data_IF_511702467919
#
_entry.id   IF_511702467919
#
_cell.length_a   1.000
_cell.length_b   1.000
_cell.length_c   1.000
_cell.angle_alpha   90.00
_cell.angle_beta   90.00
_cell.angle_gamma   90.00
#
_symmetry.space_group_name_H-M   'P 1'
#
loop_
_entity.id
_entity.type
_entity.pdbx_description
1 polymer ?
#
# COMPACT_ATOMS: atom_id res chain seq x y z
N UNK A 1 -15.39 15.88 7.73
CA UNK A 1 -13.66 15.05 7.21
C UNK A 1 -13.83 13.93 8.27
N UNK A 2 -13.42 13.87 9.33
CA UNK A 2 -13.16 12.80 10.41
C UNK A 2 -13.89 11.95 10.46
N UNK A 3 -15.27 12.11 10.18
CA UNK A 3 -16.89 11.05 10.17
C UNK A 3 -16.59 10.36 9.19
N UNK A 4 -16.46 10.45 8.18
CA UNK A 4 -16.52 10.00 6.77
C UNK A 4 -15.24 9.11 6.97
N UNK A 5 -14.13 9.21 7.18
CA UNK A 5 -13.00 9.03 7.60
C UNK A 5 -13.29 7.64 8.50
N UNK A 6 -13.47 8.00 9.88
CA UNK A 6 -13.43 7.01 10.86
C UNK A 6 -14.68 5.93 10.65
N UNK A 7 -16.02 6.37 9.43
CA UNK A 7 -16.77 5.35 9.04
C UNK A 7 -16.03 4.04 8.26
N UNK A 8 -15.18 4.85 7.38
CA UNK A 8 -14.57 4.11 6.07
C UNK A 8 -13.55 2.92 6.80
N UNK A 9 -12.68 3.41 7.90
CA UNK A 9 -11.46 2.65 8.68
C UNK A 9 -11.99 1.33 8.91
N UNK A 10 -13.20 1.34 9.94
CA UNK A 10 -13.69 0.03 10.16
C UNK A 10 -13.83 -0.82 9.23
N UNK A 11 -14.24 -1.26 8.04
CA UNK A 11 -14.56 -1.43 7.21
C UNK A 11 -13.95 -1.74 6.22
N UNK A 12 -12.66 -1.03 6.00
CA UNK A 12 -12.21 -1.16 4.12
C UNK A 12 -10.70 -2.56 4.54
N UNK A 13 -10.69 -2.72 3.14
CA UNK A 13 -10.37 -3.81 2.88
C UNK A 13 -8.89 -3.86 2.17
N UNK A 14 -8.70 -2.50 1.78
CA UNK A 14 -7.78 -2.43 0.99
C UNK A 14 -8.21 -1.06 -0.14
N UNK A 15 -6.72 -0.27 -0.75
CA UNK A 15 -6.98 0.75 -1.50
C UNK A 15 -6.46 0.07 -2.94
N UNK A 16 -7.15 0.11 -3.65
CA UNK A 16 -7.10 -0.60 -5.04
C UNK A 16 -6.19 0.45 -5.63
N UNK A 17 -5.37 0.50 -6.15
CA UNK A 17 -4.90 0.65 -7.70
C UNK A 17 -4.63 0.13 -8.78
N UNK A 18 -4.67 0.32 -10.01
CA UNK A 18 -4.71 0.12 -11.05
C UNK A 18 -4.69 0.67 -12.40
N UNK A 19 -4.24 0.03 -13.53
CA UNK A 19 -4.87 0.95 -14.99
C UNK A 19 -5.75 0.02 -15.61
N UNK A 20 -6.83 0.70 -16.12
CA UNK A 20 -8.11 0.01 -16.35
C UNK A 20 -8.30 -0.12 -17.81
N UNK A 21 -7.61 0.49 -18.88
CA UNK A 21 -6.62 0.55 -19.90
C UNK A 21 -6.09 -1.10 -20.00
N UNK A 22 -5.59 -1.57 -19.10
CA UNK A 22 -4.45 -2.58 -19.47
C UNK A 22 -5.65 -3.88 -19.11
N UNK A 23 -5.19 -4.57 -20.27
CA UNK A 23 -6.01 -5.67 -20.79
C UNK A 23 -6.12 -6.79 -18.80
N UNK A 24 -7.53 -7.66 -19.03
CA UNK A 24 -8.02 -8.46 -18.09
C UNK A 24 -8.46 -7.44 -16.59
N UNK A 25 -7.68 -6.45 -16.68
CA UNK A 25 -7.64 -5.59 -15.31
C UNK A 25 -9.36 -5.40 -14.93
N UNK A 26 -10.19 -5.26 -15.59
CA UNK A 26 -11.67 -5.11 -15.41
C UNK A 26 -12.35 -6.97 -14.86
N UNK A 27 -11.75 -7.71 -15.64
CA UNK A 27 -12.55 -9.00 -14.99
C UNK A 27 -11.89 -8.94 -13.83
N UNK A 28 -10.69 -8.50 -13.27
CA UNK A 28 -10.10 -8.91 -11.91
C UNK A 28 -10.62 -7.94 -10.78
N UNK A 29 -11.06 -7.20 -11.03
CA UNK A 29 -11.99 -5.94 -10.43
C UNK A 29 -13.29 -6.79 -10.10
N UNK A 30 -14.01 -7.39 -11.45
CA UNK A 30 -15.21 -7.78 -10.98
C UNK A 30 -14.77 -9.17 -9.99
N UNK A 31 -13.82 -10.04 -10.42
CA UNK A 31 -13.85 -10.68 -9.52
C UNK A 31 -13.48 -10.23 -7.82
N UNK A 32 -12.54 -9.54 -7.68
CA UNK A 32 -12.21 -8.88 -6.72
C UNK A 32 -13.65 -8.29 -5.51
N UNK A 33 -14.75 -7.55 -6.09
CA UNK A 33 -15.64 -6.99 -5.73
C UNK A 33 -16.60 -8.08 -5.12
N UNK A 34 -16.41 -9.35 -6.04
CA UNK A 34 -17.35 -10.41 -5.56
C UNK A 34 -16.65 -11.06 -4.11
N UNK A 35 -14.95 -10.87 -3.89
CA UNK A 35 -14.65 -11.40 -2.88
C UNK A 35 -14.85 -10.65 -1.92
N UNK A 36 -14.89 -9.47 -1.98
CA UNK A 36 -14.59 -8.53 -0.82
C UNK A 36 -16.52 -7.75 -0.72
N UNK A 37 -17.37 -8.52 -1.23
CA UNK A 37 -19.14 -8.76 -1.18
C UNK A 37 -19.31 -7.82 -0.06
N UNK A 38 -18.76 -8.27 1.34
CA UNK A 38 -19.14 -7.54 2.31
C UNK A 38 -18.89 -6.55 3.15
N UNK A 39 -16.74 -6.17 2.43
CA UNK A 39 -16.09 -5.01 3.20
C UNK A 39 -16.23 -4.16 1.44
N UNK A 40 -15.38 -2.63 2.29
CA UNK A 40 -15.29 -2.00 1.87
C UNK A 40 -14.05 -1.87 1.16
N UNK A 41 -14.15 -2.00 -0.16
CA UNK A 41 -12.88 -1.51 -1.03
C UNK A 41 -12.76 -0.08 -1.61
N UNK A 42 -11.82 0.73 -1.54
CA UNK A 42 -11.54 2.32 -1.65
C UNK A 42 -10.73 2.60 -3.10
N UNK A 43 -10.93 3.52 -3.79
CA UNK A 43 -10.08 3.82 -4.62
C UNK A 43 -9.33 5.17 -4.28
N UNK A 44 -8.33 5.63 -5.08
CA UNK A 44 -7.49 6.63 -4.43
C UNK A 44 -8.56 7.80 -5.35
N UNK A 45 -8.57 9.45 -5.02
CA UNK A 45 -9.36 10.35 -5.52
C UNK A 45 -8.74 10.56 -7.05
N UNK A 46 -7.77 10.31 -7.41
CA UNK A 46 -7.20 10.48 -8.66
C UNK A 46 -7.59 9.35 -9.55
N UNK A 47 -7.85 7.91 -9.35
CA UNK A 47 -8.25 6.66 -10.11
C UNK A 47 -10.06 6.76 -10.16
N UNK A 48 -9.97 7.56 -9.19
CA UNK A 48 -11.83 7.38 -8.69
C UNK A 48 -12.74 7.86 -9.53
N UNK A 49 -12.44 9.07 -10.59
CA UNK A 49 -13.76 9.15 -11.62
C UNK A 49 -13.48 8.40 -12.51
N UNK A 50 -12.31 7.44 -12.94
CA UNK A 50 -12.19 6.76 -14.11
C UNK A 50 -13.01 5.54 -13.89
N UNK A 51 -12.62 4.82 -12.81
CA UNK A 51 -13.74 3.58 -11.58
C UNK A 51 -14.63 3.78 -12.06
N UNK A 52 -15.29 5.00 -11.90
CA UNK A 52 -17.06 4.99 -11.91
C UNK A 52 -17.43 5.01 -13.22
N UNK A 53 -16.57 5.46 -14.25
CA UNK A 53 -16.88 5.72 -15.59
C UNK A 53 -17.00 4.64 -16.54
N UNK A 54 -15.71 3.50 -16.03
CA UNK A 54 -15.78 1.84 -16.47
C UNK A 54 -16.78 1.27 -15.28
N UNK A 55 -17.86 1.67 -14.61
CA UNK A 55 -18.67 0.99 -13.55
C UNK A 55 -18.32 0.37 -12.32
N UNK A 56 -17.36 0.93 -12.46
CA UNK A 56 -16.80 0.24 -10.82
C UNK A 56 -17.39 1.30 -9.68
N UNK A 57 -18.73 1.51 -10.01
CA UNK A 57 -19.26 2.56 -8.61
C UNK A 57 -19.00 1.98 -7.01
N UNK A 58 -19.20 0.81 -6.81
CA UNK A 58 -18.82 0.26 -5.79
C UNK A 58 -17.86 0.46 -4.65
N UNK A 59 -16.42 1.09 -5.27
CA UNK A 59 -15.73 1.38 -4.73
C UNK A 59 -15.48 2.87 -4.18
N UNK A 60 -15.32 2.96 -2.57
CA UNK A 60 -15.35 4.21 -2.50
C UNK A 60 -14.49 5.08 -2.45
N UNK A 61 -14.76 6.16 -2.81
CA UNK A 61 -13.26 7.10 -2.84
C UNK A 61 -12.91 7.19 -1.31
N UNK A 62 -11.48 7.08 -1.75
CA UNK A 62 -10.43 7.28 -0.26
C UNK A 62 -10.43 8.91 0.41
N UNK A 63 -10.78 9.36 1.29
CA UNK A 63 -10.44 10.82 1.41
C UNK A 63 -9.00 10.69 2.52
N UNK A 64 -8.41 11.96 2.09
CA UNK A 64 -7.46 12.20 2.90
C UNK A 64 -7.40 13.11 4.20
N UNK A 65 -7.72 12.37 5.39
CA UNK A 65 -7.99 12.38 7.18
C UNK A 65 -7.28 14.14 7.59
N UNK A 66 -5.90 14.29 6.20
CA UNK A 66 -5.28 15.69 6.69
C UNK A 66 -4.87 16.31 5.33
N UNK A 67 -4.19 17.67 5.46
CA UNK A 67 -4.12 17.65 4.14
C UNK A 67 -2.34 17.79 3.71
N UNK A 68 -1.70 17.52 5.24
CA UNK A 68 -0.08 16.72 5.21
C UNK A 68 -0.12 15.57 4.66
N UNK A 69 -1.23 14.48 4.40
CA UNK A 69 -1.31 13.58 3.48
C UNK A 69 -1.08 13.55 1.95
N UNK A 70 -1.94 14.86 1.45
CA UNK A 70 -1.73 15.28 -0.03
C UNK A 70 0.16 16.35 0.12
N UNK A 71 0.43 16.60 0.59
CA UNK A 71 1.36 17.52 0.47
C UNK A 71 2.88 16.19 0.94
N UNK A 72 2.23 14.94 1.18
CA UNK A 72 3.29 14.00 1.44
C UNK A 72 3.17 13.32 0.10
N UNK A 73 2.14 13.10 -0.64
CA UNK A 73 1.98 12.58 -2.29
C UNK A 73 2.72 13.62 -3.13
N UNK A 74 2.50 15.05 -2.91
CA UNK A 74 3.33 16.04 -3.86
C UNK A 74 4.86 15.30 -3.89
N UNK A 75 5.33 15.56 -2.46
CA UNK A 75 6.75 15.13 -1.82
C UNK A 75 7.60 13.94 -2.48
N UNK A 76 6.77 13.24 -1.97
CA UNK A 76 7.06 11.52 -2.77
C UNK A 76 7.08 11.24 -3.82
N UNK A 77 6.23 11.99 -4.50
CA UNK A 77 6.25 11.93 -6.15
C UNK A 77 7.15 12.60 -7.10
N UNK A 78 7.41 13.73 -6.60
CA UNK A 78 8.63 14.31 -7.03
C UNK A 78 9.66 14.09 -7.27
N UNK A 79 10.17 13.40 -6.06
CA UNK A 79 12.16 12.87 -5.80
C UNK A 79 11.57 11.15 -5.81
N UNK A 80 11.04 10.41 -6.38
CA UNK A 80 10.85 8.69 -6.26
C UNK A 80 10.41 8.42 -7.76
N UNK A 81 10.75 7.50 -8.64
CA UNK A 81 10.39 7.41 -10.04
C UNK A 81 9.26 7.27 -10.00
N UNK A 82 8.48 6.95 -9.13
CA UNK A 82 6.91 6.50 -8.88
C UNK A 82 5.41 7.39 -9.29
N UNK A 83 4.90 7.03 -10.16
CA UNK A 83 3.59 8.05 -10.32
C UNK A 83 2.68 8.41 -9.19
N UNK A 84 2.24 9.60 -9.22
CA UNK A 84 2.01 10.30 -8.04
C UNK A 84 0.54 9.57 -7.98
N UNK A 85 -0.16 9.02 -8.51
CA UNK A 85 -1.21 8.16 -8.21
C UNK A 85 -1.01 6.92 -7.74
N UNK A 86 0.25 6.20 -7.76
CA UNK A 86 1.03 5.02 -6.74
C UNK A 86 1.43 5.58 -5.76
N UNK A 87 2.34 6.91 -5.38
CA UNK A 87 2.31 7.30 -4.28
C UNK A 87 0.84 7.34 -3.07
N UNK A 88 -0.08 7.81 -4.13
CA UNK A 88 -1.04 8.64 -3.33
C UNK A 88 -1.84 6.91 -3.11
N UNK A 89 -1.60 5.69 -3.69
CA UNK A 89 -2.32 4.75 -3.19
C UNK A 89 -1.81 4.47 -2.04
N UNK A 90 -0.39 4.44 -1.99
CA UNK A 90 0.50 3.97 -0.67
C UNK A 90 -0.04 5.23 0.12
N UNK A 91 -0.01 6.25 0.48
CA UNK A 91 0.01 7.49 1.75
C UNK A 91 -1.62 7.24 1.91
N UNK A 92 -2.76 6.62 1.22
CA UNK A 92 -4.17 6.79 1.68
C UNK A 92 -3.97 4.95 2.58
N UNK A 93 -3.50 4.54 1.53
CA UNK A 93 -3.19 3.00 2.13
C UNK A 93 -2.84 2.95 3.90
N UNK A 94 -1.83 3.69 4.13
CA UNK A 94 -1.02 3.83 5.35
C UNK A 94 -2.07 4.81 6.35
N UNK A 95 -2.60 5.85 5.76
CA UNK A 95 -4.14 6.61 6.66
C UNK A 95 -4.75 6.24 7.25
N UNK A 96 -5.65 4.59 5.95
CA UNK A 96 -6.45 4.26 6.24
C UNK A 96 -6.35 2.80 6.84
N UNK A 97 -4.64 2.38 7.23
CA UNK A 97 -4.60 0.77 8.10
C UNK A 97 -5.04 -0.54 7.04
N UNK A 98 -4.99 0.02 5.77
CA UNK A 98 -5.03 -1.09 5.19
C UNK A 98 -4.11 -1.46 3.62
N UNK A 99 -3.72 -2.72 3.64
CA UNK A 99 -3.24 -2.98 2.41
C UNK A 99 -3.68 -2.24 1.00
N UNK A 100 -2.84 -2.08 0.26
CA UNK A 100 -2.69 -1.79 -1.45
C UNK A 100 -3.11 -2.80 -1.95
N UNK A 101 -4.15 -3.11 -3.09
CA UNK A 101 -4.41 -3.96 -3.70
C UNK A 101 -4.25 -3.77 -5.09
N UNK A 102 -2.86 -3.60 -5.62
CA UNK A 102 -2.67 -3.53 -7.15
C UNK A 102 -2.87 -4.72 -8.11
N UNK A 103 -3.75 -4.32 -8.65
CA UNK A 103 -4.05 -5.00 -9.86
C UNK A 103 -4.02 -4.66 -11.40
N UNK A 104 -3.34 -5.67 -11.91
CA UNK A 104 -2.56 -5.67 -13.08
C UNK A 104 -1.02 -5.47 -13.19
N UNK A 105 -0.04 -5.78 -13.97
CA UNK A 105 1.22 -5.83 -14.18
C UNK A 105 1.74 -4.20 -14.07
N UNK A 106 1.31 -3.32 -14.97
CA UNK A 106 1.48 -2.27 -15.17
C UNK A 106 0.99 -1.13 -13.32
N UNK A 107 0.50 -1.66 -12.47
CA UNK A 107 -0.22 -0.96 -11.14
C UNK A 107 1.21 -1.64 -10.84
N UNK A 108 1.56 -3.01 -10.21
CA UNK A 108 2.82 -3.62 -10.11
C UNK A 108 4.37 -2.77 -10.64
N UNK A 109 3.91 -2.53 -11.88
CA UNK A 109 5.50 -1.79 -12.36
C UNK A 109 5.69 -0.49 -11.86
N UNK A 110 4.48 0.35 -11.49
CA UNK A 110 4.36 1.48 -10.86
C UNK A 110 5.05 2.09 -9.54
N UNK A 111 4.51 0.61 -8.62
CA UNK A 111 4.43 0.35 -7.40
C UNK A 111 6.05 -0.18 -6.81
N UNK A 112 6.74 -0.98 -7.67
CA UNK A 112 8.11 -1.44 -7.59
C UNK A 112 8.99 -0.38 -7.23
N UNK A 113 9.35 0.53 -7.30
CA UNK A 113 9.97 1.87 -7.08
C UNK A 113 10.15 2.11 -5.70
N UNK A 114 8.66 1.62 -5.34
CA UNK A 114 9.12 2.14 -3.42
C UNK A 114 8.98 1.03 -2.71
N UNK A 115 9.69 -0.29 -3.62
CA UNK A 115 9.42 -1.48 -2.76
C UNK A 115 10.49 -1.70 -2.18
N UNK A 116 10.90 -2.28 -0.65
CA UNK A 116 11.85 -1.96 0.51
C UNK A 116 11.88 -3.76 0.16
N UNK A 117 11.02 -4.60 0.12
CA UNK A 117 11.29 -5.75 0.00
C UNK A 117 10.11 -6.69 -0.68
N UNK A 118 10.53 -7.69 -1.27
CA UNK A 118 9.76 -8.71 -2.33
C UNK A 118 9.05 -9.92 -1.32
N UNK A 119 7.94 -10.10 -1.68
CA UNK A 119 7.42 -11.91 -1.79
C UNK A 119 6.83 -12.65 -2.53
N UNK A 120 7.67 -13.43 -3.25
CA UNK A 120 7.60 -14.41 -4.41
C UNK A 120 6.73 -15.36 -4.34
N UNK A 121 5.87 -15.67 -5.06
CA UNK A 121 5.12 -17.19 -5.24
C UNK A 121 5.13 -17.98 -5.69
N UNK A 122 5.39 -19.27 -5.27
CA UNK A 122 5.85 -20.44 -6.18
C UNK A 122 4.76 -21.52 -6.46
N UNK A 123 3.28 -20.88 -6.01
CA UNK A 123 1.85 -21.18 -6.37
C UNK A 123 0.72 -20.71 -6.60
N UNK A 124 0.16 -21.32 -7.80
CA UNK A 124 -1.09 -20.56 -8.20
C UNK A 124 -2.28 -21.24 -6.92
N UNK A 125 -2.94 -19.89 -7.34
CA UNK A 125 -4.02 -19.28 -5.48
C UNK A 125 -5.39 -20.01 -6.22
N UNK A 126 -5.60 -20.72 -5.89
CA UNK A 126 -7.09 -20.71 -5.24
C UNK A 126 -7.76 -20.03 -4.76
N UNK A 127 -9.56 -20.00 -4.72
CA UNK A 127 -10.15 -18.79 -4.10
C UNK A 127 -9.65 -18.86 -2.08
N UNK A 128 -9.38 -20.14 -1.92
CA UNK A 128 -8.84 -19.72 -0.52
C UNK A 128 -7.60 -19.58 -0.07
N UNK A 129 -6.80 -19.83 -1.20
CA UNK A 129 -5.18 -19.16 -1.09
C UNK A 129 -5.28 -17.42 -1.02
N UNK A 130 -6.10 -17.20 -1.97
CA UNK A 130 -6.30 -15.44 -2.06
C UNK A 130 -7.04 -15.08 -1.13
N UNK A 131 -7.81 -15.58 -0.46
CA UNK A 131 -8.62 -15.35 1.02
C UNK A 131 -7.81 -15.41 2.28
N UNK A 132 -7.01 -16.51 1.92
CA UNK A 132 -5.91 -16.55 3.13
C UNK A 132 -4.89 -15.29 3.39
N UNK A 133 -4.39 -15.34 1.91
CA UNK A 133 -3.22 -14.15 1.58
C UNK A 133 -3.58 -12.88 2.12
N UNK A 134 -4.90 -12.65 1.60
CA UNK A 134 -5.29 -11.03 1.60
C UNK A 134 -5.66 -10.90 2.94
N UNK A 135 -5.96 -12.03 4.11
CA UNK A 135 -5.99 -11.82 5.49
C UNK A 135 -4.46 -11.55 6.13
N UNK A 136 -3.58 -12.23 5.70
CA UNK A 136 -1.99 -11.88 6.34
C UNK A 136 -1.66 -10.48 5.79
N UNK A 137 -1.88 -10.06 4.61
CA UNK A 137 -1.63 -8.80 4.34
C UNK A 137 -2.20 -7.65 5.32
N UNK A 138 -3.57 -7.52 5.28
CA UNK A 138 -4.70 -6.82 6.13
C UNK A 138 -4.06 -6.80 7.84
N UNK A 139 -3.28 -8.53 8.45
CA UNK A 139 -2.41 -8.35 8.97
C UNK A 139 -1.37 -7.92 9.66
N UNK A 140 -0.81 -7.79 7.94
CA UNK A 140 0.63 -7.36 8.54
C UNK A 140 0.54 -5.59 8.57
N UNK A 141 0.20 -4.69 7.84
CA UNK A 141 -0.81 -3.59 8.06
C UNK A 141 -1.29 -3.47 9.37
N UNK A 142 -2.16 -4.14 9.91
CA UNK A 142 -2.63 -3.63 11.46
C UNK A 142 -2.18 -3.62 12.54
N UNK A 143 -0.75 -5.01 12.51
CA UNK A 143 -0.24 -5.37 13.68
C UNK A 143 1.43 -4.50 13.70
N UNK A 144 1.26 -4.09 12.56
CA UNK A 144 2.86 -2.95 12.33
C UNK A 144 2.00 -1.56 12.70
N UNK A 145 1.30 -1.23 12.38
CA UNK A 145 0.67 0.21 12.47
C UNK A 145 1.21 1.34 13.25
N UNK A 146 0.95 0.76 14.88
CA UNK A 146 1.21 1.89 15.60
C UNK A 146 2.90 1.77 15.87
N UNK A 147 3.35 0.97 15.66
CA UNK A 147 4.78 1.01 16.05
C UNK A 147 5.08 1.74 14.89
N UNK A 148 4.90 1.78 13.23
CA UNK A 148 5.37 1.76 12.30
C UNK A 148 5.46 3.41 12.12
N UNK A 149 4.13 4.44 12.85
CA UNK A 149 3.59 5.71 13.16
C UNK A 149 4.83 6.17 13.81
N UNK A 150 4.66 5.80 15.37
CA UNK A 150 5.54 5.59 15.91
C UNK A 150 7.32 6.10 15.49
N UNK A 151 7.28 4.99 15.18
CA UNK A 151 8.64 5.11 14.71
C UNK A 151 9.40 5.92 13.61
N UNK A 152 8.69 6.29 12.66
CA UNK A 152 8.77 7.04 11.62
C UNK A 152 8.51 8.54 12.24
N UNK A 153 7.71 8.92 13.45
CA UNK A 153 7.97 10.41 14.05
C UNK A 153 9.42 10.32 14.26
N UNK A 154 10.00 9.62 14.51
CA UNK A 154 12.19 9.72 14.58
C UNK A 154 12.27 10.26 13.67
N UNK A 155 11.96 10.70 12.67
CA UNK A 155 11.99 10.95 11.20
C UNK A 155 12.31 12.55 11.85
N UNK A 156 11.10 13.12 12.48
CA UNK A 156 11.49 14.98 12.89
C UNK A 156 12.66 14.77 13.88
N UNK A 157 13.16 13.78 15.00
CA UNK A 157 14.32 14.41 15.92
C UNK A 157 15.52 14.60 15.27
N UNK A 158 15.78 15.70 15.82
CA UNK A 158 17.28 16.04 15.81
C UNK A 158 18.06 15.28 15.53
N UNK A 159 19.39 15.09 14.72
CA UNK A 159 20.22 13.88 15.10
C UNK A 159 19.85 12.69 14.51
N UNK A 160 19.01 12.21 14.37
CA UNK A 160 18.76 11.05 14.43
C UNK A 160 19.50 10.22 13.64
N UNK A 161 19.78 9.16 14.19
CA UNK A 161 21.22 8.59 13.24
C UNK A 161 19.79 7.20 12.32
N UNK A 162 19.91 7.82 10.97
CA UNK A 162 19.06 7.09 9.64
C UNK A 162 19.27 5.74 9.16
N UNK A 163 20.76 5.64 9.40
CA UNK A 163 21.37 4.34 8.82
C UNK A 163 20.40 3.05 10.27
N UNK A 164 20.75 3.28 11.37
CA UNK A 164 19.62 2.94 12.41
C UNK A 164 18.38 2.99 12.58
N UNK A 165 18.00 3.83 11.91
CA UNK A 165 16.40 3.80 11.48
C UNK A 165 15.79 2.71 10.48
N UNK A 166 16.65 3.12 9.19
CA UNK A 166 16.57 1.99 8.17
C UNK A 166 16.64 0.21 8.73
N UNK A 167 17.88 0.31 9.10
CA UNK A 167 18.05 -1.26 9.63
C UNK A 167 16.59 -1.66 10.63
N UNK A 168 16.35 -1.06 11.61
CA UNK A 168 15.22 -1.57 12.35
C UNK A 168 13.85 -1.65 11.47
N UNK A 169 13.40 -1.08 10.60
CA UNK A 169 12.48 -0.81 9.69
C UNK A 169 12.97 -2.14 8.82
N UNK A 170 14.23 -2.35 7.79
CA UNK A 170 14.26 -3.80 7.48
C UNK A 170 14.15 -4.81 8.07
N UNK A 171 14.91 -4.54 9.23
CA UNK A 171 14.73 -5.94 10.37
C UNK A 171 13.18 -6.30 10.63
N UNK A 172 11.95 -5.38 10.56
CA UNK A 172 11.21 -5.73 10.97
C UNK A 172 10.15 -6.00 9.66
N UNK A 173 10.34 -6.46 8.50
CA UNK A 173 9.82 -6.27 7.51
C UNK A 173 10.58 -7.43 7.03
N UNK A 174 11.49 -8.26 7.48
CA UNK A 174 12.20 -9.43 7.17
C UNK A 174 11.70 -10.33 7.91
N UNK A 175 11.07 -10.15 9.40
CA UNK A 175 10.94 -11.10 10.28
C UNK A 175 9.06 -10.64 9.48
N UNK A 176 8.40 -10.13 9.42
CA UNK A 176 7.11 -10.32 8.83
C UNK A 176 7.12 -11.18 7.43
N UNK A 177 8.13 -11.16 6.51
CA UNK A 177 7.97 -11.68 5.45
C UNK A 177 7.75 -13.35 5.87
N UNK A 178 8.54 -13.95 7.26
CA UNK A 178 7.93 -15.08 7.18
C UNK A 178 6.70 -15.53 7.67
N UNK A 179 5.45 -14.77 7.68
CA UNK A 179 4.05 -14.84 7.34
C UNK A 179 3.45 -15.60 5.52
N UNK A 180 4.44 -15.49 5.40
CA UNK A 180 4.11 -15.96 3.54
C UNK A 180 4.66 -17.13 3.41
N UNK A 181 5.31 -17.87 4.10
CA UNK A 181 6.06 -19.31 3.91
C UNK A 181 5.32 -19.95 3.21
N UNK A 182 3.59 -20.53 3.02
CA UNK A 182 3.29 -21.07 2.12
C UNK A 182 3.46 -20.62 0.51
N UNK A 183 3.88 -19.36 0.16
CA UNK A 183 3.45 -19.09 -0.88
C UNK A 183 5.02 -19.76 -1.75
N UNK A 184 5.79 -20.12 -0.54
CA UNK A 184 7.29 -20.63 -1.43
C UNK A 184 7.13 -22.13 -1.39
N UNK A 185 5.98 -23.10 -0.85
CA UNK A 185 6.07 -24.35 -0.84
C UNK A 185 5.46 -25.18 -2.18
N UNK A 186 5.05 -24.26 -3.50
CA UNK A 186 5.13 -24.91 -4.66
C UNK A 186 6.58 -25.39 -5.53
N UNK A 187 6.37 -25.82 -6.67
CA UNK A 187 7.35 -25.87 -7.67
C UNK A 187 7.40 -25.07 -8.88
N UNK A 188 6.09 -24.00 -9.10
CA UNK A 188 6.16 -23.29 -9.87
C UNK A 188 7.11 -22.19 -10.34
N UNK A 189 7.69 -21.63 -11.46
CA UNK A 189 8.65 -20.15 -11.71
C UNK A 189 8.22 -19.36 -10.17
N UNK A 190 9.21 -18.24 -9.66
CA UNK A 190 8.80 -17.23 -9.18
C UNK A 190 8.13 -16.16 -9.73
N UNK A 191 7.11 -15.98 -9.04
CA UNK A 191 6.39 -14.36 -9.34
C UNK A 191 6.06 -13.86 -8.70
N UNK A 192 6.23 -12.46 -8.60
CA UNK A 192 5.85 -11.50 -7.49
C UNK A 192 4.77 -11.42 -6.91
N UNK A 193 4.58 -11.75 -5.94
CA UNK A 193 3.42 -11.80 -5.39
C UNK A 193 2.68 -10.27 -3.96
N UNK A 194 3.95 -9.89 -3.58
CA UNK A 194 3.45 -8.70 -2.40
C UNK A 194 4.86 -7.99 -2.31
N UNK A 195 4.56 -6.76 -2.48
CA UNK A 195 5.69 -5.76 -2.20
C UNK A 195 5.26 -5.15 -0.81
N UNK A 196 6.28 -5.16 0.23
CA UNK A 196 7.11 -4.42 1.21
C UNK A 196 7.41 -2.65 0.41
N UNK A 197 6.55 -2.03 1.22
CA UNK A 197 6.67 -0.77 0.80
C UNK A 197 7.00 0.59 2.67
N UNK A 198 7.79 1.00 2.22
CA UNK A 198 7.81 1.91 3.56
C UNK A 198 8.73 3.98 2.70
N UNK A 199 7.61 4.28 2.69
CA UNK A 199 7.82 5.48 2.41
C UNK A 199 8.45 6.76 3.59
N UNK A 200 8.36 5.70 5.22
CA UNK A 200 9.44 6.38 6.04
C UNK A 200 10.91 5.62 5.62
N UNK A 201 11.41 4.59 5.79
CA UNK A 201 12.73 4.17 5.28
C UNK A 201 13.20 4.94 3.82
N UNK A 202 12.31 4.82 2.78
CA UNK A 202 12.70 5.86 1.45
C UNK A 202 13.01 7.13 1.69
N UNK A 203 12.64 7.96 2.85
CA UNK A 203 12.86 9.48 2.88
C UNK A 203 14.04 9.37 3.99
N UNK A 204 14.53 8.19 4.89
CA UNK A 204 15.61 8.51 5.31
C UNK A 204 17.10 7.92 4.76
N UNK A 205 16.49 7.25 3.31
CA UNK A 205 17.68 7.26 2.30
C UNK A 205 17.45 8.42 1.32
N UNK A 206 17.21 9.58 1.49
CA UNK A 206 17.11 10.47 0.42
C UNK A 206 16.75 11.90 1.45
N UNK A 207 17.83 12.76 1.45
CA UNK A 207 18.18 13.95 2.44
C UNK A 207 16.91 14.89 1.89
N UNK A 208 17.05 14.89 0.58
CA UNK A 208 16.02 15.77 -0.19
C UNK A 208 14.64 15.90 0.46
N UNK A 209 14.01 14.11 0.14
CA UNK A 209 12.87 14.03 0.73
C UNK A 209 12.76 14.11 2.38
N UNK A 210 13.48 13.92 3.18
CA UNK A 210 13.53 13.65 4.51
C UNK A 210 13.62 15.84 5.00
N UNK A 211 14.37 16.39 4.11
CA UNK A 211 14.43 17.53 4.42
C UNK A 211 13.06 18.29 3.98
N UNK A 212 12.10 18.12 3.27
CA UNK A 212 10.99 18.62 3.13
C UNK A 212 9.80 17.79 3.82
N UNK A 213 9.66 16.53 4.52
CA UNK A 213 8.97 15.90 4.74
C UNK A 213 9.00 16.24 6.32
N UNK A 214 10.50 17.07 6.74
CA UNK A 214 10.39 17.35 8.08
C UNK A 214 9.51 19.07 8.32
N UNK A 215 9.38 19.41 7.08
CA UNK A 215 8.37 20.90 7.03
C UNK A 215 7.23 20.17 7.52
N UNK A 216 6.71 19.08 7.02
CA UNK A 216 4.96 18.88 7.47
C UNK A 216 5.02 18.77 9.04
N UNK A 217 3.78 18.60 9.54
CA UNK A 217 3.16 18.82 10.74
C UNK A 217 3.41 16.87 11.07
N UNK A 218 4.33 16.85 11.70
CA UNK A 218 4.52 15.59 12.46
C UNK A 218 2.89 14.42 12.60
N UNK A 219 2.09 14.92 13.67
CA UNK A 219 1.25 13.77 13.96
C UNK A 219 -0.03 13.61 12.86
N UNK A 220 0.25 14.52 11.44
CA UNK A 220 -0.38 14.09 10.90
C UNK A 220 -0.12 13.38 9.44
N UNK A 221 1.30 13.86 9.52
CA UNK A 221 2.05 13.14 8.23
C UNK A 221 2.50 11.54 8.34
N UNK A 222 2.93 11.38 9.79
CA UNK A 222 3.12 9.85 10.02
C UNK A 222 2.52 9.05 9.94
N UNK A 223 0.91 9.33 9.82
CA UNK A 223 -0.17 8.46 9.31
C UNK A 223 0.09 8.41 7.51
N UNK A 224 0.88 8.47 7.33
CA UNK A 224 1.23 8.22 5.99
C UNK A 224 2.05 7.70 5.80
N UNK A 225 3.02 7.18 6.59
CA UNK A 225 4.55 6.78 6.69
C UNK A 225 4.34 5.26 7.14
N UNK A 226 3.25 5.02 7.53
CA UNK A 226 3.25 3.47 7.88
C UNK A 226 4.02 2.58 7.08
N UNK A 227 4.70 1.34 7.64
CA UNK A 227 4.91 0.08 6.70
C UNK A 227 3.80 -0.30 5.82
N UNK A 228 3.73 -0.29 4.45
CA UNK A 228 2.70 -0.95 3.72
C UNK A 228 2.94 -2.47 3.30
N UNK A 229 2.07 -2.80 2.54
CA UNK A 229 2.07 -3.93 1.71
C UNK A 229 1.15 -3.70 0.60
N UNK A 230 1.64 -4.36 -0.90
CA UNK A 230 1.20 -3.97 -2.06
C UNK A 230 0.86 -5.45 -2.12
N UNK A 231 -0.32 -6.15 -1.86
CA UNK A 231 -0.82 -7.18 -2.67
C UNK A 231 -0.93 -7.23 -4.04
N UNK A 232 0.02 -7.93 -5.22
CA UNK A 232 -0.06 -7.98 -6.43
C UNK A 232 -1.05 -9.10 -7.06
N UNK A 233 -2.24 -8.37 -7.58
CA UNK A 233 -3.07 -9.10 -8.23
C UNK A 233 -3.28 -9.30 -9.91
N UNK A 234 -3.07 -10.06 -10.80
CA UNK A 234 -2.59 -10.03 -12.04
C UNK A 234 -3.65 -10.17 -12.50
N UNK A 235 -4.05 -9.31 -13.47
CA UNK A 235 -4.95 -9.33 -14.97
C UNK A 235 -5.44 -10.42 -15.09
N UNK A 236 -6.79 -10.79 -15.54
CA UNK A 236 -7.32 -11.95 -15.96
C UNK A 236 -7.57 -12.92 -15.09
N UNK A 237 -8.00 -12.79 -13.99
CA UNK A 237 -8.36 -13.43 -13.04
C UNK A 237 -9.92 -13.41 -13.02
N UNK A 238 -10.82 -14.35 -13.18
CA UNK A 238 -11.82 -14.32 -13.22
C UNK A 238 -13.08 -15.38 -12.54
#
# INVERSE_FOLDING_TARGET
MLSKYAAMVKNLRGIVFTRLEEPGVKETLKWLTRKFKYRDLAAPPSLRREMVNSGFKRFREACYPAEELEKLVEIFSSELSASPEAVEAVVLASAHVSPVLAVGEKAAGELAPLTVERVDSRVSLDDRGWKLHFRIADYTVLDAYEWSVTHAEKLWKPRLNLEAFRKERASKIKADVKRYWRLNEGEEKPKPFLLYIDLAYLAAENGSLLSRLRKLRLEKASAGLALEVAVLIPGGIG
#
